data_IF_336531412996
#
_entry.id   IF_336531412996
#
_cell.length_a   1.000
_cell.length_b   1.000
_cell.length_c   1.000
_cell.angle_alpha   90.00
_cell.angle_beta   90.00
_cell.angle_gamma   90.00
#
_symmetry.space_group_name_H-M   'P 1'
#
loop_
_entity.id
_entity.type
_entity.pdbx_description
1 polymer ?
#
# COMPACT_ATOMS: atom_id res chain seq x y z
N UNK A 1 -21.75 -12.70 6.49
CA UNK A 1 -22.62 -11.06 6.61
C UNK A 1 -21.01 -10.72 5.29
N UNK A 2 -19.68 -10.29 5.97
CA UNK A 2 -18.46 -9.49 5.53
C UNK A 2 -18.53 -9.75 4.04
N UNK A 3 -18.59 -11.09 3.00
CA UNK A 3 -18.59 -11.64 2.05
C UNK A 3 -20.12 -10.65 1.04
N UNK A 4 -20.60 -10.57 1.51
CA UNK A 4 -21.78 -9.85 1.01
C UNK A 4 -22.09 -8.45 1.03
N UNK A 5 -21.46 -7.78 2.81
CA UNK A 5 -21.10 -6.37 2.81
C UNK A 5 -19.73 -6.08 1.93
N UNK A 6 -18.82 -6.68 1.27
CA UNK A 6 -17.66 -6.84 0.14
C UNK A 6 -18.28 -6.63 -1.21
N UNK A 7 -19.82 -6.80 -1.45
CA UNK A 7 -20.34 -7.30 -2.56
C UNK A 7 -21.26 -5.53 -2.80
N UNK A 8 -20.89 -4.60 -1.57
CA UNK A 8 -21.42 -3.27 -1.79
C UNK A 8 -21.11 -2.51 -3.11
N UNK A 9 -21.45 -1.69 -3.81
CA UNK A 9 -20.84 -0.98 -4.40
C UNK A 9 -20.95 -1.26 -6.15
N UNK A 10 -20.97 -2.46 -6.24
CA UNK A 10 -20.64 -3.08 -7.60
C UNK A 10 -19.41 -4.00 -7.63
N UNK A 11 -18.55 -4.38 -6.70
CA UNK A 11 -17.45 -4.92 -6.15
C UNK A 11 -16.44 -5.37 -6.34
N UNK A 12 -15.18 -5.77 -5.90
CA UNK A 12 -14.10 -5.47 -5.91
C UNK A 12 -13.09 -4.07 -6.65
N UNK A 13 -13.68 -4.57 -8.38
CA UNK A 13 -13.48 -3.52 -9.13
C UNK A 13 -13.91 -2.53 -9.33
N UNK A 14 -14.77 -1.79 -7.86
CA UNK A 14 -15.20 -0.31 -7.75
C UNK A 14 -14.97 0.32 -7.04
N UNK A 15 -13.82 -0.51 -6.19
CA UNK A 15 -12.92 0.07 -4.82
C UNK A 15 -11.99 0.95 -5.56
N UNK A 16 -12.36 1.72 -6.68
CA UNK A 16 -11.02 2.17 -7.25
C UNK A 16 -11.00 3.98 -6.52
N UNK A 17 -9.84 4.76 -7.12
CA UNK A 17 -9.61 6.13 -6.93
C UNK A 17 -9.34 6.52 -7.60
N UNK A 18 -9.12 8.21 -8.39
CA UNK A 18 -8.03 8.52 -9.27
C UNK A 18 -7.00 8.90 -8.48
N UNK A 19 -5.78 9.02 -9.37
CA UNK A 19 -4.83 9.73 -9.33
C UNK A 19 -5.03 10.92 -8.05
N UNK A 20 -5.49 11.64 -8.75
CA UNK A 20 -5.99 12.94 -8.09
C UNK A 20 -6.03 12.74 -6.68
N UNK A 21 -7.27 11.97 -6.39
CA UNK A 21 -7.60 11.33 -4.88
C UNK A 21 -6.74 10.80 -4.03
N UNK A 22 -6.07 9.89 -4.49
CA UNK A 22 -4.70 10.09 -3.57
C UNK A 22 -3.23 10.54 -3.31
N UNK A 23 -3.86 11.99 -4.33
CA UNK A 23 -2.33 12.79 -4.56
C UNK A 23 -3.37 13.99 -3.27
N UNK A 24 -4.50 14.09 -3.35
CA UNK A 24 -5.03 14.66 -2.53
C UNK A 24 -5.05 14.02 -1.11
N UNK A 25 -4.64 12.85 -0.72
CA UNK A 25 -4.94 12.09 0.47
C UNK A 25 -4.09 12.49 1.00
N UNK A 26 -2.62 12.53 -0.06
CA UNK A 26 -1.02 12.89 0.21
C UNK A 26 -1.27 14.27 1.08
N UNK A 27 -1.71 14.92 0.46
CA UNK A 27 -2.15 16.99 0.58
C UNK A 27 -2.58 16.57 1.82
N UNK A 28 -3.88 16.19 2.20
CA UNK A 28 -4.47 16.29 3.60
C UNK A 28 -3.58 15.79 4.96
N UNK A 29 -2.84 14.38 4.94
CA UNK A 29 -2.45 13.59 5.66
C UNK A 29 -1.09 14.11 5.75
N UNK A 30 -0.07 13.97 4.42
CA UNK A 30 1.43 14.45 4.47
C UNK A 30 1.98 15.30 6.00
N UNK A 31 1.64 16.47 6.48
CA UNK A 31 1.96 17.02 7.00
C UNK A 31 2.24 16.77 8.81
N UNK A 32 0.62 15.69 8.62
CA UNK A 32 0.86 14.88 10.19
C UNK A 32 2.01 14.11 10.12
N UNK A 33 1.81 13.37 8.82
CA UNK A 33 2.43 12.31 8.74
C UNK A 33 4.09 12.99 9.04
N UNK A 34 4.84 13.53 8.52
CA UNK A 34 6.06 14.32 8.83
C UNK A 34 5.89 14.67 9.74
N UNK A 35 5.28 15.12 10.91
CA UNK A 35 5.42 15.78 12.33
C UNK A 35 5.44 14.37 12.87
N UNK A 36 4.66 13.13 12.73
CA UNK A 36 4.86 12.29 13.41
C UNK A 36 6.79 11.54 13.28
N UNK A 37 6.30 11.39 12.14
CA UNK A 37 8.13 10.84 11.57
C UNK A 37 9.44 11.54 12.27
N UNK A 38 8.57 13.25 12.53
CA UNK A 38 10.29 13.89 12.91
C UNK A 38 9.82 13.39 14.89
N UNK A 39 9.18 12.88 15.15
CA UNK A 39 8.97 12.78 16.57
C UNK A 39 9.05 11.47 16.93
N UNK A 40 9.47 10.53 15.84
CA UNK A 40 9.42 8.83 16.61
C UNK A 40 10.63 8.38 15.11
N UNK A 41 10.68 7.16 15.89
CA UNK A 41 11.91 6.39 15.22
C UNK A 41 11.59 4.97 15.30
N UNK A 42 11.77 3.94 14.63
CA UNK A 42 11.87 2.59 14.57
C UNK A 42 12.94 2.09 15.18
N UNK A 43 13.08 0.69 16.41
CA UNK A 43 13.61 0.16 16.69
C UNK A 43 13.59 -1.24 15.53
N UNK A 44 14.43 -2.00 15.83
CA UNK A 44 14.34 -3.61 15.19
C UNK A 44 13.00 -4.70 14.90
N UNK A 45 12.64 -4.64 16.33
CA UNK A 45 11.09 -5.07 15.90
C UNK A 45 9.91 -4.33 15.54
N UNK A 46 9.99 -3.20 14.51
CA UNK A 46 9.50 -2.11 13.77
C UNK A 46 8.52 -1.81 14.70
N UNK A 47 8.81 -1.48 16.10
CA UNK A 47 7.69 -0.36 16.96
C UNK A 47 8.64 0.64 16.64
N UNK A 48 7.28 1.89 16.83
CA UNK A 48 7.61 3.94 16.67
C UNK A 48 7.84 4.03 18.08
N UNK A 49 9.18 4.38 18.10
CA UNK A 49 9.87 5.05 19.27
C UNK A 49 9.66 6.37 19.65
N UNK A 50 9.20 6.91 20.72
CA UNK A 50 8.40 8.03 20.80
C UNK A 50 9.94 8.59 21.32
N UNK A 51 10.49 9.59 20.39
CA UNK A 51 11.28 10.78 20.91
C UNK A 51 10.85 11.53 22.51
N UNK A 52 9.93 11.45 22.77
CA UNK A 52 9.45 12.36 24.36
C UNK A 52 8.89 11.41 24.92
N UNK A 53 9.24 11.72 26.25
CA UNK A 53 9.01 10.90 27.39
C UNK A 53 7.05 10.98 27.56
N UNK A 54 6.60 12.06 27.49
CA UNK A 54 5.29 12.31 27.61
C UNK A 54 4.61 12.54 25.99
N UNK A 55 4.41 11.37 25.32
CA UNK A 55 4.33 11.65 23.85
C UNK A 55 2.92 11.83 23.19
N UNK A 56 2.43 13.33 22.70
CA UNK A 56 1.15 14.23 22.77
C UNK A 56 0.57 13.62 21.19
N UNK A 57 1.76 12.73 20.94
CA UNK A 57 1.04 12.53 18.95
C UNK A 57 0.23 11.05 19.64
N UNK A 58 -1.15 11.54 18.27
CA UNK A 58 -1.83 10.18 17.82
C UNK A 58 -1.00 9.32 17.27
N UNK A 59 -1.14 8.34 17.46
CA UNK A 59 -0.46 7.09 17.10
C UNK A 59 -0.99 5.42 16.24
N UNK A 60 -2.57 6.01 16.27
CA UNK A 60 -3.64 5.20 15.49
C UNK A 60 -3.36 3.72 15.94
N UNK A 61 -3.05 3.12 14.89
CA UNK A 61 -2.84 1.38 15.34
C UNK A 61 -1.19 1.18 15.02
N UNK A 62 -0.80 2.02 15.24
CA UNK A 62 1.10 1.59 15.55
C UNK A 62 1.27 1.08 17.03
N UNK A 63 2.23 0.16 16.61
CA UNK A 63 2.96 -0.41 17.90
C UNK A 63 4.10 0.55 18.46
N UNK A 64 3.63 0.92 19.42
CA UNK A 64 4.68 2.10 20.09
C UNK A 64 5.25 2.23 21.20
N UNK A 65 6.47 2.76 22.06
CA UNK A 65 6.87 2.59 23.25
C UNK A 65 7.62 3.80 23.20
N UNK A 66 7.86 4.62 24.82
CA UNK A 66 8.80 5.28 24.68
C UNK A 66 10.55 5.13 24.35
N UNK A 67 11.16 6.01 24.21
CA UNK A 67 12.31 5.64 24.13
C UNK A 67 12.86 5.17 25.34
N UNK A 68 13.72 3.98 26.00
CA UNK A 68 14.63 4.59 27.23
C UNK A 68 16.05 5.10 27.26
N UNK A 69 15.67 6.45 27.22
CA UNK A 69 17.13 6.97 27.11
C UNK A 69 18.54 6.36 28.34
N UNK A 70 18.60 5.73 28.58
CA UNK A 70 19.69 5.11 29.71
C UNK A 70 20.53 4.15 29.20
N UNK A 71 19.29 3.37 28.16
CA UNK A 71 19.95 2.27 27.74
C UNK A 71 20.12 2.32 25.78
N UNK A 72 19.43 3.23 24.96
CA UNK A 72 19.02 3.89 23.62
C UNK A 72 19.66 5.11 23.46
N UNK A 73 20.32 5.07 22.23
CA UNK A 73 20.98 6.45 22.02
C UNK A 73 20.02 6.68 20.22
N UNK A 74 19.70 7.71 19.47
CA UNK A 74 19.61 8.27 18.85
C UNK A 74 19.65 7.17 17.42
N UNK A 75 20.75 6.87 17.53
CA UNK A 75 22.08 5.90 16.41
C UNK A 75 21.56 5.05 16.70
N UNK A 76 20.88 4.66 17.60
CA UNK A 76 20.48 3.00 17.45
C UNK A 76 19.34 2.61 16.69
N UNK A 77 18.32 3.37 16.44
CA UNK A 77 16.58 3.70 15.84
C UNK A 77 16.90 4.50 14.24
N UNK A 78 16.32 3.60 14.09
CA UNK A 78 15.97 3.82 12.33
C UNK A 78 14.98 5.30 12.04
N UNK A 79 15.48 5.39 10.92
CA UNK A 79 14.29 6.70 10.27
C UNK A 79 13.00 5.88 10.39
N UNK A 80 11.83 6.26 10.75
CA UNK A 80 10.52 6.03 10.11
C UNK A 80 10.49 6.35 9.12
N UNK A 81 10.32 4.86 7.86
CA UNK A 81 10.25 5.41 6.52
C UNK A 81 8.54 5.99 6.19
N UNK A 82 8.79 6.35 5.41
CA UNK A 82 7.06 7.48 4.85
C UNK A 82 6.71 5.91 3.67
N UNK A 83 5.65 5.14 4.25
CA UNK A 83 5.34 4.09 3.89
C UNK A 83 4.56 3.42 3.84
N UNK A 84 3.66 2.53 3.43
CA UNK A 84 2.19 1.98 3.94
C UNK A 84 2.55 0.89 4.64
N UNK A 85 3.28 0.96 5.14
CA UNK A 85 3.66 0.30 6.76
C UNK A 85 3.04 1.63 7.89
N UNK A 86 3.57 2.80 7.30
CA UNK A 86 3.20 3.98 8.57
C UNK A 86 2.02 4.65 7.96
N UNK A 87 1.49 4.74 7.03
CA UNK A 87 -0.07 5.41 6.32
C UNK A 87 -0.95 4.56 6.99
N UNK A 88 -0.67 3.38 6.67
CA UNK A 88 -1.88 2.37 6.79
C UNK A 88 -2.21 2.51 8.48
N UNK A 89 -1.85 2.11 9.22
CA UNK A 89 -2.04 2.41 10.94
C UNK A 89 -1.98 3.11 11.54
N UNK A 90 -1.35 4.46 11.16
CA UNK A 90 -1.59 5.86 11.31
C UNK A 90 -3.40 6.48 10.98
N UNK A 91 -3.49 6.28 9.49
CA UNK A 91 -4.10 6.84 9.02
C UNK A 91 -5.48 6.37 8.60
N UNK A 92 -4.91 5.49 7.48
CA UNK A 92 -6.33 4.72 6.98
C UNK A 92 -6.82 4.40 7.80
N UNK A 93 -6.06 3.23 8.57
CA UNK A 93 -7.33 2.40 9.90
C UNK A 93 -7.87 3.24 10.11
N UNK A 94 -7.85 4.23 10.87
CA UNK A 94 -7.98 5.44 11.97
C UNK A 94 -9.32 5.89 11.57
N UNK A 95 -8.99 6.48 9.84
CA UNK A 95 -10.41 6.82 9.16
C UNK A 95 -11.29 5.86 8.79
N UNK A 96 -11.17 4.62 8.68
CA UNK A 96 -11.74 3.47 8.11
C UNK A 96 -12.35 2.73 9.37
N UNK A 97 -12.38 2.74 10.42
CA UNK A 97 -13.09 2.31 11.83
C UNK A 97 -14.02 2.30 11.43
N UNK A 98 -14.89 3.60 11.47
CA UNK A 98 -16.53 3.61 11.04
C UNK A 98 -16.77 2.87 10.08
N UNK A 99 -18.40 2.50 10.18
CA UNK A 99 -18.72 0.98 9.06
C UNK A 99 -18.38 0.20 9.62
N UNK A 100 -17.86 -0.76 10.93
CA UNK A 100 -17.11 -1.59 11.41
C UNK A 100 -16.01 -1.82 10.47
N UNK A 101 -14.68 -1.17 9.74
CA UNK A 101 -14.27 -1.78 9.14
C UNK A 101 -14.18 -2.37 7.80
N UNK A 102 -15.79 -2.30 7.26
CA UNK A 102 -15.93 -3.23 6.42
C UNK A 102 -15.37 -2.53 4.74
N UNK A 103 -15.23 -1.10 4.84
CA UNK A 103 -14.76 -0.48 3.88
C UNK A 103 -13.32 -0.20 3.58
N UNK A 104 -12.45 -0.28 2.74
CA UNK A 104 -11.43 0.58 2.36
C UNK A 104 -11.51 2.07 2.40
N UNK A 105 -10.57 2.86 2.04
CA UNK A 105 -10.26 4.08 2.14
C UNK A 105 -10.86 4.79 1.35
N UNK A 106 -11.04 4.03 -0.24
CA UNK A 106 -12.21 4.52 -1.14
C UNK A 106 -13.90 5.02 -0.43
N UNK A 107 -14.33 4.05 0.21
CA UNK A 107 -15.44 4.53 0.73
C UNK A 107 -15.71 6.00 1.24
N UNK A 108 -14.91 6.49 1.63
CA UNK A 108 -14.79 7.82 2.10
C UNK A 108 -14.66 8.98 0.69
N UNK A 109 -14.26 8.79 -0.11
CA UNK A 109 -14.15 9.46 -1.32
C UNK A 109 -15.38 8.89 -2.24
N UNK A 110 -15.65 7.92 -2.41
CA UNK A 110 -16.63 7.36 -3.73
C UNK A 110 -17.41 6.40 -3.35
N UNK A 111 -17.74 6.50 -2.11
CA UNK A 111 -18.92 5.79 -1.56
C UNK A 111 -20.43 5.84 -2.14
N UNK A 112 -20.50 6.91 -2.69
CA UNK A 112 -22.05 7.58 -2.52
C UNK A 112 -21.81 6.89 -4.91
N UNK A 113 -20.78 7.05 -5.28
CA UNK A 113 -20.91 6.70 -7.02
C UNK A 113 -19.52 6.00 -6.59
N UNK A 114 -19.15 4.69 -6.69
CA UNK A 114 -18.04 3.93 -6.36
C UNK A 114 -17.77 3.76 -8.15
N UNK A 115 -16.29 3.85 -8.20
CA UNK A 115 -15.46 3.85 -9.47
C UNK A 115 -15.12 2.57 -10.07
N UNK A 116 -14.96 2.39 -11.33
CA UNK A 116 -14.50 1.06 -11.64
C UNK A 116 -12.57 1.45 -12.51
N UNK A 117 -12.21 0.95 -11.57
CA UNK A 117 -10.27 0.85 -12.00
C UNK A 117 -10.29 -0.16 -13.30
N UNK A 118 -9.73 1.04 -14.01
CA UNK A 118 -8.96 0.22 -15.09
C UNK A 118 -7.74 -0.25 -14.94
N UNK A 119 -6.98 0.44 -13.93
CA UNK A 119 -5.84 0.15 -13.89
C UNK A 119 -5.50 -0.35 -12.08
N UNK A 120 -5.11 -1.79 -12.54
CA UNK A 120 -5.12 -2.30 -11.43
C UNK A 120 -3.40 -1.71 -10.98
N UNK A 121 -2.86 -1.58 -9.83
CA UNK A 121 -1.57 -1.41 -9.30
C UNK A 121 -1.18 -2.40 -7.80
N UNK A 122 0.46 -2.71 -8.77
CA UNK A 122 1.05 -4.24 -7.70
C UNK A 122 2.43 -3.00 -7.48
N UNK A 123 2.68 -3.13 -5.83
CA UNK A 123 3.73 -2.11 -5.44
C UNK A 123 4.21 -2.99 -4.17
N UNK A 124 4.95 -2.46 -3.92
CA UNK A 124 5.83 -3.27 -2.76
C UNK A 124 5.30 -2.34 -1.39
N UNK A 125 4.81 -2.84 -0.19
CA UNK A 125 4.52 -1.25 0.80
C UNK A 125 5.60 -1.01 1.69
N UNK A 126 6.78 -0.99 0.84
CA UNK A 126 8.16 -0.46 1.49
C UNK A 126 8.79 0.77 0.92
N UNK A 127 7.96 0.86 -0.15
CA UNK A 127 8.04 1.70 -1.43
C UNK A 127 7.95 3.19 -0.44
N UNK A 128 8.76 4.31 -0.53
CA UNK A 128 8.66 5.38 0.04
C UNK A 128 7.40 5.89 -0.77
N UNK A 129 6.17 6.38 0.33
CA UNK A 129 4.57 6.53 -0.46
C UNK A 129 4.91 7.92 -1.59
N UNK A 130 6.16 8.89 -1.23
CA UNK A 130 5.71 10.07 -2.33
C UNK A 130 6.51 9.76 -3.67
N UNK A 131 7.49 8.81 -3.37
CA UNK A 131 7.88 8.52 -4.66
C UNK A 131 7.07 7.45 -5.31
N UNK A 132 5.90 6.38 -4.74
CA UNK A 132 4.95 5.41 -5.48
C UNK A 132 3.81 6.82 -6.23
N UNK A 133 3.57 7.94 -5.46
CA UNK A 133 2.85 8.75 -6.16
C UNK A 133 3.01 9.44 -7.49
N UNK A 134 4.39 9.72 -7.29
CA UNK A 134 5.08 10.01 -8.37
C UNK A 134 5.19 9.45 -9.64
N UNK A 135 5.06 8.32 -9.09
CA UNK A 135 5.29 7.21 -10.01
C UNK A 135 3.52 6.94 -10.75
N UNK A 136 3.14 7.15 -10.00
CA UNK A 136 1.38 7.11 -10.43
C UNK A 136 1.19 8.32 -11.26
N UNK A 137 1.94 9.45 -10.52
CA UNK A 137 1.21 10.33 -11.28
C UNK A 137 1.14 11.11 -12.91
N UNK A 138 2.21 10.12 -13.27
CA UNK A 138 2.51 9.49 -15.22
C UNK A 138 1.47 8.71 -15.65
N UNK A 139 0.44 8.21 -14.95
CA UNK A 139 -0.77 8.20 -15.36
C UNK A 139 -2.08 8.86 -15.79
N UNK A 140 -1.81 10.44 -15.14
CA UNK A 140 -2.50 11.43 -15.50
C UNK A 140 -3.33 11.24 -13.98
N UNK A 141 -4.23 12.53 -13.99
CA UNK A 141 -4.62 12.91 -12.73
C UNK A 141 -6.40 12.18 -12.40
N UNK A 142 -7.14 11.85 -13.53
CA UNK A 142 -8.33 11.36 -13.69
C UNK A 142 -8.11 9.96 -13.68
N UNK A 143 -6.82 9.30 -14.11
CA UNK A 143 -6.91 7.84 -13.95
C UNK A 143 -7.52 7.13 -12.87
N UNK A 144 -8.04 6.14 -12.53
CA UNK A 144 -8.73 5.23 -11.89
C UNK A 144 -7.98 3.82 -11.22
N UNK A 145 -7.29 4.11 -10.07
CA UNK A 145 -6.47 3.05 -10.09
C UNK A 145 -7.01 2.18 -8.80
N UNK A 146 -6.49 0.72 -8.74
CA UNK A 146 -7.14 -0.31 -7.85
C UNK A 146 -5.94 0.00 -6.85
N UNK A 147 -5.45 0.61 -5.54
CA UNK A 147 -4.18 -0.07 -4.75
C UNK A 147 -4.87 -0.51 -3.63
N UNK A 148 -4.51 -1.73 -2.95
CA UNK A 148 -4.56 -2.70 -2.02
C UNK A 148 -4.49 -1.86 -0.69
N UNK A 149 -3.94 -0.97 -0.56
CA UNK A 149 -4.00 -0.41 1.14
C UNK A 149 -4.80 0.66 0.66
N UNK A 150 -6.11 1.00 -0.25
CA UNK A 150 -6.69 1.86 -0.04
C UNK A 150 -7.94 1.12 -0.54
N UNK A 151 -8.03 0.27 -1.52
CA UNK A 151 -9.53 -0.45 -1.69
C UNK A 151 -9.50 -1.66 -0.89
N UNK A 152 -8.78 -2.19 -0.11
CA UNK A 152 -8.98 -3.02 0.62
C UNK A 152 -9.49 -2.71 2.21
N UNK A 153 -10.96 -3.52 2.85
CA UNK A 153 -11.10 -2.81 4.46
C UNK A 153 -9.58 -2.91 5.21
N UNK A 154 -9.20 -2.13 5.85
CA UNK A 154 -7.87 -2.42 6.57
C UNK A 154 -8.24 -2.28 8.35
N UNK A 155 -10.01 -2.64 8.72
CA UNK A 155 -9.64 -2.85 9.73
C UNK A 155 -10.56 -4.76 10.00
N UNK A 156 -10.34 -5.34 9.45
CA UNK A 156 -11.01 -6.59 9.67
C UNK A 156 -9.62 -7.73 9.00
N UNK A 157 -10.02 -8.76 9.77
CA UNK A 157 -8.74 -10.08 9.38
C UNK A 157 -8.85 -10.00 7.94
N UNK A 158 -8.30 -9.79 7.27
CA UNK A 158 -7.93 -10.35 6.07
C UNK A 158 -7.49 -11.66 5.40
N UNK A 159 -7.71 -12.55 6.41
CA UNK A 159 -7.43 -13.91 6.08
C UNK A 159 -8.77 -14.40 5.24
N UNK A 160 -9.86 -13.72 6.10
CA UNK A 160 -11.49 -14.06 6.29
C UNK A 160 -11.67 -13.20 4.72
N UNK A 161 -11.02 -12.22 4.52
CA UNK A 161 -11.09 -11.28 3.24
C UNK A 161 -10.87 -12.49 1.95
N UNK A 162 -9.82 -13.02 2.30
CA UNK A 162 -8.53 -13.38 1.06
C UNK A 162 -9.70 -14.87 0.67
N UNK A 163 -9.98 -15.00 2.12
CA UNK A 163 -10.26 -16.44 2.57
C UNK A 163 -9.47 -18.12 2.22
N UNK A 164 -9.94 -19.36 1.65
CA UNK A 164 -9.12 -20.24 1.33
C UNK A 164 -8.71 -20.48 -0.08
N UNK A 165 -9.11 -19.30 -0.85
CA UNK A 165 -8.48 -19.48 -1.89
C UNK A 165 -7.82 -18.28 -2.82
N UNK A 166 -6.72 -17.70 -3.00
CA UNK A 166 -6.33 -16.68 -3.14
C UNK A 166 -6.60 -16.20 -4.38
N UNK A 167 -7.01 -17.27 -5.25
CA UNK A 167 -7.74 -16.58 -6.75
C UNK A 167 -9.66 -15.92 -6.95
N UNK A 168 -9.66 -16.26 -5.81
CA UNK A 168 -11.26 -15.76 -5.19
C UNK A 168 -11.24 -14.67 -4.35
N UNK A 169 -9.96 -13.87 -4.19
CA UNK A 169 -10.18 -12.71 -3.42
C UNK A 169 -10.32 -11.03 -3.98
N UNK A 170 -10.78 -10.06 -3.21
CA UNK A 170 -10.87 -9.07 -3.79
C UNK A 170 -9.53 -8.72 -4.61
N UNK A 171 -8.87 -8.60 -4.75
CA UNK A 171 -7.60 -7.82 -5.24
C UNK A 171 -7.48 -9.38 -6.74
N UNK A 172 -7.82 -10.69 -6.87
CA UNK A 172 -7.54 -10.94 -8.01
C UNK A 172 -8.83 -10.86 -8.64
N UNK A 173 -10.24 -10.83 -7.69
CA UNK A 173 -11.29 -10.18 -8.92
C UNK A 173 -10.77 -8.72 -10.00
N UNK A 174 -10.55 -7.62 -8.71
CA UNK A 174 -10.15 -6.69 -9.36
C UNK A 174 -9.09 -6.16 -10.03
N UNK A 175 -8.23 -7.08 -10.18
CA UNK A 175 -6.82 -7.06 -11.50
C UNK A 175 -7.68 -7.91 -12.34
N UNK A 176 -8.36 -9.56 -12.16
CA UNK A 176 -9.07 -9.47 -13.61
C UNK A 176 -10.19 -8.86 -13.98
N UNK A 177 -10.78 -7.96 -12.96
CA UNK A 177 -11.42 -7.23 -13.95
C UNK A 177 -10.89 -5.71 -14.47
N UNK A 178 -9.84 -5.28 -14.27
CA UNK A 178 -9.01 -4.09 -14.84
C UNK A 178 -8.63 -4.42 -16.19
N UNK A 179 -8.14 -3.64 -16.86
CA UNK A 179 -7.96 -3.78 -18.61
C UNK A 179 -5.84 -3.61 -18.48
N UNK A 180 -5.54 -2.83 -17.28
CA UNK A 180 -4.21 -3.17 -17.73
C UNK A 180 -3.90 -3.21 -16.14
N UNK A 181 -2.26 -3.54 -15.87
CA UNK A 181 -1.61 -3.47 -14.47
C UNK A 181 -0.55 -2.58 -14.75
N UNK A 182 -0.68 -1.82 -13.41
CA UNK A 182 0.64 -0.95 -13.22
C UNK A 182 1.51 -1.77 -12.19
N UNK A 183 2.93 -2.08 -12.35
CA UNK A 183 3.91 -2.56 -11.43
C UNK A 183 4.69 -1.16 -11.12
N UNK A 184 4.49 -0.69 -9.75
CA UNK A 184 5.22 0.52 -9.53
C UNK A 184 6.85 -0.17 -8.44
N UNK A 185 7.53 0.48 -9.30
CA UNK A 185 9.01 -0.35 -8.61
C UNK A 185 9.51 0.71 -7.69
N UNK A 186 10.60 0.77 -7.57
CA UNK A 186 11.60 1.83 -6.81
C UNK A 186 13.15 1.11 -7.17
N UNK A 187 14.17 2.04 -6.58
CA UNK A 187 15.30 1.18 -6.78
C UNK A 187 15.84 0.87 -6.18
N UNK A 188 15.16 -0.04 -5.04
CA UNK A 188 15.56 -1.15 -4.89
C UNK A 188 14.83 -2.48 -5.43
N UNK A 189 13.91 -2.22 -6.61
CA UNK A 189 12.83 -3.49 -6.90
C UNK A 189 12.26 -4.85 -6.34
N UNK A 190 11.77 -4.14 -4.98
CA UNK A 190 11.56 -4.87 -4.03
C UNK A 190 10.35 -5.74 -4.21
N UNK A 191 9.35 -4.87 -5.41
CA UNK A 191 8.10 -5.62 -5.59
C UNK A 191 8.26 -6.96 -6.26
N UNK A 192 9.45 -7.08 -6.89
CA UNK A 192 9.73 -8.06 -7.92
C UNK A 192 9.98 -9.47 -6.64
N UNK A 193 10.50 -9.14 -5.80
CA UNK A 193 10.72 -9.94 -4.32
C UNK A 193 9.27 -10.61 -3.35
N UNK A 194 8.02 -9.98 -3.63
CA UNK A 194 7.07 -9.83 -2.90
C UNK A 194 6.18 -10.63 -2.97
N UNK A 195 5.61 -11.61 -2.60
CA UNK A 195 4.86 -13.05 -3.02
C UNK A 195 3.46 -12.51 -3.47
N UNK A 196 2.99 -11.15 -3.06
CA UNK A 196 1.67 -10.85 -3.37
C UNK A 196 1.71 -10.29 -4.99
N UNK A 197 3.09 -9.34 -4.99
CA UNK A 197 3.35 -8.64 -6.46
C UNK A 197 3.90 -10.09 -7.34
N UNK A 198 4.43 -10.66 -7.45
CA UNK A 198 4.68 -12.16 -7.99
C UNK A 198 3.11 -12.89 -8.44
N UNK A 199 2.49 -13.05 -7.26
CA UNK A 199 1.06 -13.36 -7.74
C UNK A 199 0.50 -12.42 -8.94
N UNK A 200 0.34 -11.21 -8.55
CA UNK A 200 -0.52 -10.44 -9.42
C UNK A 200 0.33 -10.26 -10.93
N UNK A 201 1.65 -10.24 -10.90
CA UNK A 201 2.21 -10.32 -12.10
C UNK A 201 1.99 -11.95 -12.98
N UNK A 202 2.03 -13.24 -12.32
CA UNK A 202 1.55 -14.01 -12.65
C UNK A 202 0.18 -14.10 -13.51
N UNK A 203 -0.76 -13.36 -12.49
CA UNK A 203 -2.27 -13.02 -13.23
C UNK A 203 -2.07 -12.52 -14.11
N UNK A 204 -1.65 -11.11 -14.11
CA UNK A 204 -1.26 -10.20 -15.17
C UNK A 204 -0.95 -10.93 -16.75
N UNK A 205 0.16 -11.99 -16.58
CA UNK A 205 0.63 -12.64 -17.81
C UNK A 205 0.06 -14.38 -17.91
N UNK A 206 -0.89 -14.09 -17.13
CA UNK A 206 -1.65 -15.89 -17.29
C UNK A 206 -2.99 -15.18 -17.74
N UNK A 207 -3.84 -14.10 -17.72
CA UNK A 207 -4.59 -13.37 -18.16
C UNK A 207 -4.54 -12.33 -19.08
N UNK A 208 -3.43 -12.22 -19.97
CA UNK A 208 -2.80 -12.01 -21.12
C UNK A 208 -3.30 -9.80 -20.26
N UNK A 209 -2.83 -9.68 -19.48
CA UNK A 209 -3.39 -8.78 -19.55
C UNK A 209 -1.86 -7.22 -20.02
N UNK A 210 -2.33 -5.94 -20.35
CA UNK A 210 -1.23 -5.02 -20.63
C UNK A 210 -1.05 -5.08 -19.40
N UNK A 211 0.70 -4.77 -18.82
CA UNK A 211 1.65 -4.60 -17.83
C UNK A 211 2.57 -3.35 -18.14
N UNK A 212 1.96 -2.36 -17.37
CA UNK A 212 3.14 -0.91 -17.31
C UNK A 212 3.75 -1.01 -16.08
N UNK A 213 5.39 -0.83 -16.55
CA UNK A 213 6.25 -0.73 -14.81
C UNK A 213 6.42 0.73 -15.11
N UNK A 214 5.94 1.23 -13.80
CA UNK A 214 6.24 2.29 -13.45
C UNK A 214 7.41 2.93 -12.60
N UNK A 215 8.10 3.98 -11.88
CA UNK A 215 9.28 4.22 -11.08
C UNK A 215 9.23 5.36 -10.97
N UNK A 216 9.34 6.05 -9.64
CA UNK A 216 9.32 7.23 -9.53
C UNK A 216 11.06 8.18 -10.07
N UNK A 217 11.88 7.58 -10.47
CA UNK A 217 13.05 8.07 -11.28
C UNK A 217 13.25 6.42 -12.44
N UNK A 218 13.65 6.87 -13.26
CA UNK A 218 13.74 6.25 -14.17
C UNK A 218 15.20 6.70 -15.14
N UNK A 219 16.26 5.66 -14.47
CA UNK A 219 17.39 5.63 -15.60
C UNK A 219 18.14 4.30 -16.19
N UNK A 220 18.76 4.09 -16.93
CA UNK A 220 19.07 3.12 -17.75
C UNK A 220 19.48 1.63 -16.70
N UNK A 221 19.93 2.79 -15.55
CA UNK A 221 20.45 1.30 -14.47
C UNK A 221 19.09 0.90 -13.62
N UNK A 222 18.00 1.38 -13.59
CA UNK A 222 16.88 1.27 -12.64
C UNK A 222 16.29 0.03 -13.69
N UNK A 223 16.39 0.23 -15.01
CA UNK A 223 15.74 -0.99 -16.01
C UNK A 223 16.17 -2.17 -15.63
N UNK A 224 18.31 -1.79 -16.06
CA UNK A 224 18.49 -2.97 -15.75
C UNK A 224 18.48 -3.85 -14.44
N UNK A 225 18.37 -3.10 -13.10
CA UNK A 225 17.95 -3.95 -12.31
C UNK A 225 16.61 -4.22 -12.32
N UNK A 226 15.76 -4.28 -12.68
CA UNK A 226 14.53 -4.76 -13.31
C UNK A 226 14.55 -5.96 -14.01
N UNK A 227 15.28 -5.66 -15.20
CA UNK A 227 15.35 -6.95 -15.85
C UNK A 227 16.11 -8.19 -15.52
N UNK A 228 17.57 -7.74 -14.52
CA UNK A 228 18.04 -8.57 -13.49
C UNK A 228 17.76 -9.56 -12.88
N UNK A 229 16.80 -8.73 -11.81
CA UNK A 229 15.73 -8.81 -10.80
C UNK A 229 14.80 -9.96 -11.35
N UNK A 230 13.97 -9.60 -12.52
CA UNK A 230 12.66 -10.90 -13.16
C UNK A 230 13.59 -11.60 -13.80
N UNK A 231 14.27 -12.27 -14.36
CA UNK A 231 15.60 -12.99 -14.70
C UNK A 231 16.05 -14.04 -13.61
N UNK A 232 16.05 -13.40 -12.50
CA UNK A 232 16.59 -14.01 -11.42
C UNK A 232 15.28 -14.47 -10.27
N UNK A 233 14.23 -14.39 -10.48
CA UNK A 233 12.96 -14.40 -10.18
C UNK A 233 12.54 -15.57 -9.57
N UNK A 234 12.56 -16.32 -8.11
CA UNK A 234 12.36 -17.16 -7.58
C UNK A 234 10.85 -17.39 -6.50
N UNK A 235 9.60 -17.59 -7.12
CA UNK A 235 8.46 -17.03 -5.65
C UNK A 235 8.67 -18.06 -4.85
N UNK A 236 9.21 -18.96 -4.91
CA UNK A 236 9.52 -19.59 -3.22
C UNK A 236 10.58 -18.93 -2.53
N UNK A 237 11.43 -17.83 -2.85
CA UNK A 237 12.11 -17.05 -1.90
C UNK A 237 11.27 -15.89 -1.81
N UNK A 238 10.10 -15.34 -2.51
CA UNK A 238 9.20 -14.15 -2.01
C UNK A 238 9.03 -14.16 -0.86
N UNK A 239 9.11 -13.24 -0.26
CA UNK A 239 8.38 -12.55 1.25
C UNK A 239 6.87 -12.04 0.96
N UNK A 240 6.08 -12.18 1.87
CA UNK A 240 4.78 -11.45 2.52
C UNK A 240 4.89 -10.22 2.79
N UNK A 241 4.65 -9.44 3.00
CA UNK A 241 4.63 -7.89 3.83
C UNK A 241 4.57 -8.45 5.28
N UNK A 242 6.32 -7.83 5.88
CA UNK A 242 6.75 -7.74 7.18
C UNK A 242 5.60 -6.75 8.12
#
# INVERSE_FOLDING_TARGET
MARTALLTAGGPAYWGMTVQQLQDFNDAHGPEIEDYRRRHRMDRNFNHVCLAGDCPCFHGDCNYRAMDTREESLDDLRVLPYNMHLIVPLIIKTRTKDNLGIMGYWGQCNAAKPLKANTFVSHCWNHDFDGFLHALSTLGPETVVWVCSFALPQNIDINKVIGSQVASSPFASALTAAESVCLVVDESVEALSRSWCCFELYLTVTQHKALDIRAPVTTLETYQRILDRAASMDVRQCTASN
#
